data_IF_988585265130
#
_entry.id   IF_988585265130
#
_cell.length_a   1.000
_cell.length_b   1.000
_cell.length_c   1.000
_cell.angle_alpha   90.00
_cell.angle_beta   90.00
_cell.angle_gamma   90.00
#
_symmetry.space_group_name_H-M   'P 1'
#
loop_
_entity.id
_entity.type
_entity.pdbx_description
1 polymer ?
#
# COMPACT_ATOMS: atom_id res chain seq x y z
N UNK A 1 -3.36 21.45 -14.90
CA UNK A 1 -3.17 20.47 -14.15
C UNK A 1 -3.58 19.68 -12.94
N UNK A 2 -4.01 18.83 -12.94
CA UNK A 2 -4.64 18.37 -11.35
C UNK A 2 -4.34 17.45 -10.52
N UNK A 3 -2.98 17.22 -10.74
CA UNK A 3 -2.09 16.51 -9.78
C UNK A 3 -0.83 17.77 -9.03
N UNK A 4 -0.77 17.61 -7.96
CA UNK A 4 0.25 18.97 -7.00
C UNK A 4 1.41 17.54 -7.06
N UNK A 5 1.06 16.70 -6.45
CA UNK A 5 2.27 15.69 -5.60
C UNK A 5 1.45 14.11 -5.74
N UNK A 6 2.91 13.39 -6.15
CA UNK A 6 2.88 12.29 -6.55
C UNK A 6 3.60 11.08 -5.53
N UNK A 7 3.50 9.98 -5.16
CA UNK A 7 4.52 8.78 -4.51
C UNK A 7 4.09 8.11 -5.12
N UNK A 8 5.19 7.40 -5.81
CA UNK A 8 4.97 5.61 -6.47
C UNK A 8 5.59 4.87 -5.66
N UNK A 9 5.18 3.47 -5.48
CA UNK A 9 5.79 2.81 -4.87
C UNK A 9 5.52 1.25 -5.18
N UNK A 10 6.39 0.65 -4.77
CA UNK A 10 5.69 -1.12 -4.94
C UNK A 10 4.55 -1.45 -3.81
N UNK A 11 3.75 -1.91 -3.99
CA UNK A 11 2.44 -2.68 -2.88
C UNK A 11 2.70 -4.07 -3.19
N UNK A 12 2.49 -4.62 -1.57
CA UNK A 12 2.78 -5.88 -1.75
C UNK A 12 1.52 -6.81 -2.72
N UNK A 13 2.16 -7.89 -3.69
CA UNK A 13 1.34 -8.78 -4.18
C UNK A 13 1.75 -10.03 -3.80
N UNK A 14 1.08 -11.54 -3.77
CA UNK A 14 1.78 -12.69 -3.50
C UNK A 14 2.15 -13.50 -4.68
N UNK A 15 2.05 -12.90 -5.80
CA UNK A 15 2.53 -13.49 -7.05
C UNK A 15 3.89 -13.05 -7.39
N UNK A 16 3.98 -11.52 -7.64
CA UNK A 16 4.78 -10.59 -8.39
C UNK A 16 5.69 -10.10 -7.27
N UNK A 17 5.41 -10.62 -6.02
CA UNK A 17 6.14 -9.65 -4.85
C UNK A 17 5.95 -8.10 -4.69
N UNK A 18 5.99 -7.52 -5.63
CA UNK A 18 5.44 -6.50 -5.66
C UNK A 18 4.75 -5.85 -6.80
N UNK A 19 3.92 -5.07 -6.87
CA UNK A 19 3.48 -4.30 -8.12
C UNK A 19 3.45 -2.64 -8.08
N UNK A 20 3.34 -1.77 -8.82
CA UNK A 20 3.19 -0.54 -8.93
C UNK A 20 1.56 -0.22 -8.60
N UNK A 21 1.88 1.04 -7.10
CA UNK A 21 0.81 1.82 -7.07
C UNK A 21 1.30 2.94 -6.91
N UNK A 22 0.68 4.41 -6.64
CA UNK A 22 0.50 5.40 -6.40
C UNK A 22 -0.57 6.12 -5.70
N UNK A 23 -0.09 7.23 -4.68
CA UNK A 23 -0.59 7.94 -4.07
C UNK A 23 -0.12 9.50 -4.84
N UNK A 24 -1.63 10.20 -4.84
CA UNK A 24 -1.80 11.43 -5.40
C UNK A 24 -2.52 12.23 -4.25
N UNK A 25 -1.75 13.93 -4.18
CA UNK A 25 -2.38 14.93 -3.73
C UNK A 25 -2.74 15.47 -5.04
N UNK A 26 -3.77 16.05 -4.97
CA UNK A 26 -4.56 17.20 -5.83
C UNK A 26 -4.35 18.50 -5.44
N UNK A 27 -4.08 19.17 -6.75
CA UNK A 27 -4.02 20.98 -6.06
C UNK A 27 -5.32 21.23 -5.68
N UNK A 28 -5.11 22.73 -4.99
CA UNK A 28 -6.85 22.89 -4.68
C UNK A 28 -7.33 23.20 -5.73
N UNK A 29 -8.92 22.70 -5.33
CA UNK A 29 -9.68 22.48 -6.44
C UNK A 29 -9.82 21.96 -7.05
N UNK A 30 -9.33 21.21 -7.47
CA UNK A 30 -8.83 20.04 -8.63
C UNK A 30 -9.51 18.86 -8.31
N UNK A 31 -10.63 18.01 -9.60
CA UNK A 31 -11.33 16.87 -9.23
C UNK A 31 -10.91 16.25 -10.49
N UNK A 32 -10.54 14.95 -9.68
CA UNK A 32 -10.10 13.50 -10.90
C UNK A 32 -10.41 12.16 -9.78
N UNK A 33 -11.09 11.15 -10.76
CA UNK A 33 -10.64 10.42 -10.33
C UNK A 33 -9.21 9.47 -9.85
N UNK A 34 -9.54 8.06 -9.55
CA UNK A 34 -8.14 7.21 -9.37
C UNK A 34 -8.19 6.38 -10.68
N UNK A 35 -9.81 6.07 -11.49
CA UNK A 35 -9.55 5.51 -13.06
C UNK A 35 -9.39 6.23 -13.64
N UNK A 36 -9.61 7.76 -14.13
CA UNK A 36 -8.81 8.63 -14.67
C UNK A 36 -7.24 9.16 -14.62
N UNK A 37 -6.33 8.59 -13.24
CA UNK A 37 -5.67 8.69 -13.31
C UNK A 37 -4.60 7.84 -13.95
N UNK A 38 -5.23 6.53 -13.31
CA UNK A 38 -4.56 5.02 -14.03
C UNK A 38 -4.64 4.89 -15.87
N UNK A 39 -5.77 5.74 -16.48
CA UNK A 39 -5.92 5.68 -17.49
C UNK A 39 -4.73 6.45 -18.55
N UNK A 40 -4.82 7.53 -17.43
CA UNK A 40 -4.03 8.79 -18.12
C UNK A 40 -2.39 8.39 -17.98
N UNK A 41 -1.88 7.57 -17.10
CA UNK A 41 -0.48 7.24 -16.61
C UNK A 41 -0.52 5.62 -17.66
N UNK A 42 -1.22 4.49 -17.68
CA UNK A 42 -1.02 3.89 -18.86
C UNK A 42 -0.84 4.09 -20.13
N UNK A 43 -1.49 5.82 -20.63
CA UNK A 43 -1.42 5.82 -21.63
C UNK A 43 0.00 6.58 -22.17
N UNK A 44 0.78 6.61 -21.04
CA UNK A 44 1.89 7.43 -20.99
C UNK A 44 2.84 6.24 -20.59
N UNK A 45 2.87 4.93 -19.91
CA UNK A 45 3.50 4.15 -19.21
C UNK A 45 3.72 2.84 -20.60
N UNK A 46 4.36 2.86 -21.77
CA UNK A 46 4.56 1.41 -22.86
C UNK A 46 4.93 0.54 -21.93
N UNK A 47 5.16 0.47 -20.80
CA UNK A 47 5.82 -0.81 -19.90
C UNK A 47 4.56 -1.44 -19.11
N UNK A 48 3.94 -2.80 -19.31
CA UNK A 48 3.16 -3.20 -18.63
C UNK A 48 2.81 -3.63 -16.94
N UNK A 49 4.41 -3.64 -16.96
CA UNK A 49 5.24 -4.23 -15.63
C UNK A 49 5.28 -2.84 -14.96
N UNK A 50 5.36 -1.64 -15.45
CA UNK A 50 5.58 -0.53 -14.69
C UNK A 50 4.00 0.16 -14.66
N UNK A 51 3.31 -0.12 -14.95
CA UNK A 51 2.13 0.67 -14.57
C UNK A 51 0.97 0.49 -14.05
N UNK A 52 0.60 1.49 -13.02
CA UNK A 52 0.25 1.32 -11.45
C UNK A 52 -1.07 0.62 -11.40
N UNK A 53 -1.07 -0.81 -10.80
CA UNK A 53 -2.58 -1.30 -10.28
C UNK A 53 -3.16 -0.77 -9.71
N UNK A 54 -2.90 0.51 -8.66
CA UNK A 54 -3.58 1.36 -7.92
C UNK A 54 -3.42 2.60 -7.59
N UNK A 55 -4.41 3.29 -7.66
CA UNK A 55 -3.88 4.56 -7.47
C UNK A 55 -5.10 5.21 -6.12
N UNK A 56 -4.30 6.19 -5.27
CA UNK A 56 -5.46 6.57 -4.16
C UNK A 56 -5.15 7.85 -4.17
N UNK A 57 -6.19 8.56 -3.88
CA UNK A 57 -5.93 10.42 -3.69
C UNK A 57 -6.14 10.41 -1.77
N UNK A 58 -5.17 10.81 -1.88
CA UNK A 58 -5.54 11.68 -0.55
C UNK A 58 -5.51 13.20 -0.59
N UNK A 59 -5.92 13.46 1.14
CA UNK A 59 -5.89 14.78 1.14
C UNK A 59 -4.22 16.06 1.31
N UNK A 60 -3.64 14.70 1.43
CA UNK A 60 -2.16 15.79 1.96
C UNK A 60 -1.72 14.17 1.73
N UNK A 61 -0.34 14.19 1.02
CA UNK A 61 0.81 12.75 1.24
C UNK A 61 1.26 13.21 2.36
N UNK A 62 2.05 12.55 3.08
CA UNK A 62 3.51 12.17 3.81
C UNK A 62 4.31 13.06 3.09
N UNK A 63 5.16 13.79 3.70
CA UNK A 63 6.04 14.69 3.40
C UNK A 63 7.38 14.98 4.41
N UNK A 64 8.27 15.09 3.85
CA UNK A 64 9.82 14.91 5.08
C UNK A 64 9.83 16.61 5.25
N UNK A 65 10.70 17.08 5.90
CA UNK A 65 10.81 18.50 6.55
C UNK A 65 10.80 19.47 5.62
N UNK A 66 11.49 18.93 5.00
CA UNK A 66 12.00 19.82 3.29
C UNK A 66 10.63 19.23 2.06
N UNK A 67 9.53 18.94 2.64
CA UNK A 67 8.48 19.00 1.37
C UNK A 67 8.37 17.80 0.33
N UNK A 68 9.69 17.03 0.60
CA UNK A 68 9.70 15.82 -0.64
C UNK A 68 8.64 14.69 0.25
N UNK A 69 7.99 14.39 -0.80
CA UNK A 69 7.02 12.53 -0.50
C UNK A 69 8.12 12.34 -0.07
N UNK A 70 6.95 11.73 1.25
CA UNK A 70 7.96 10.68 2.51
C UNK A 70 7.70 9.16 1.88
N UNK A 71 8.01 8.55 1.38
CA UNK A 71 7.84 7.14 0.27
C UNK A 71 7.15 6.06 1.37
N UNK A 72 8.43 6.18 2.68
CA UNK A 72 8.47 5.40 3.91
C UNK A 72 6.79 5.19 4.21
N UNK A 73 6.15 6.51 4.35
CA UNK A 73 4.75 6.17 5.20
C UNK A 73 3.70 5.46 4.01
N UNK A 74 4.12 5.56 2.93
CA UNK A 74 2.86 5.23 1.90
C UNK A 74 3.23 3.28 1.29
N UNK A 75 4.53 3.09 1.94
CA UNK A 75 4.74 1.89 1.55
C UNK A 75 4.17 1.00 2.83
N UNK A 76 4.06 1.85 4.19
CA UNK A 76 3.32 0.92 5.80
C UNK A 76 1.50 1.36 5.03
N UNK A 77 1.41 2.05 4.71
CA UNK A 77 -0.56 2.00 3.97
C UNK A 77 -0.65 1.12 2.81
N UNK A 78 0.75 0.92 2.21
CA UNK A 78 0.01 -0.61 1.02
C UNK A 78 0.50 -1.54 1.61
N UNK A 79 0.99 -1.90 2.43
CA UNK A 79 0.81 -3.03 3.57
C UNK A 79 -0.34 -3.35 4.09
N UNK A 80 -0.91 -2.04 5.19
CA UNK A 80 -2.30 -1.95 5.69
C UNK A 80 -3.38 -2.51 5.10
N UNK A 81 -2.90 -1.92 3.97
CA UNK A 81 -4.54 -1.89 2.64
C UNK A 81 -4.20 -3.37 2.35
N UNK A 82 -3.36 -4.11 2.10
CA UNK A 82 -3.22 -5.02 1.16
C UNK A 82 -3.66 -6.22 1.91
N UNK A 83 -2.67 -6.67 3.27
CA UNK A 83 -3.07 -7.31 3.64
C UNK A 83 -4.71 -7.75 4.80
N UNK A 84 -5.42 -6.22 5.01
CA UNK A 84 -6.48 -6.11 5.73
C UNK A 84 -7.47 -6.56 4.40
N UNK A 85 -7.15 -6.36 3.26
CA UNK A 85 -7.99 -6.71 1.96
C UNK A 85 -7.94 -8.37 2.02
N UNK A 86 -6.84 -9.01 1.90
CA UNK A 86 -6.25 -10.33 2.10
C UNK A 86 -7.25 -11.29 2.58
N UNK A 87 -6.85 -10.48 4.55
CA UNK A 87 -7.28 -11.32 5.61
C UNK A 87 -9.36 -11.23 5.62
N UNK A 88 -10.09 -10.14 4.65
CA UNK A 88 -11.06 -10.09 4.85
C UNK A 88 -11.63 -10.55 3.45
N UNK A 89 -11.12 -10.78 2.60
CA UNK A 89 -11.29 -11.42 1.45
C UNK A 89 -11.27 -12.80 1.82
N UNK A 90 -9.92 -13.73 2.81
CA UNK A 90 -10.50 -14.68 3.03
C UNK A 90 -11.36 -14.87 4.72
N UNK A 91 -12.08 -14.04 4.90
CA UNK A 91 -13.00 -14.21 6.30
C UNK A 91 -12.38 -14.80 7.60
N UNK A 92 -10.89 -14.00 7.47
CA UNK A 92 -10.26 -14.44 8.78
C UNK A 92 -10.26 -13.00 9.90
N UNK A 93 -10.83 -13.06 10.90
CA UNK A 93 -10.58 -12.31 11.92
C UNK A 93 -9.46 -11.90 12.41
N UNK A 94 -9.15 -11.15 11.81
CA UNK A 94 -8.05 -10.79 11.71
C UNK A 94 -7.83 -9.38 10.98
N UNK A 95 -6.91 -8.16 11.79
CA UNK A 95 -6.24 -6.94 10.75
C UNK A 95 -5.05 -6.57 11.24
N UNK A 96 -4.63 -5.88 10.80
CA UNK A 96 -3.39 -5.13 10.33
C UNK A 96 -3.34 -3.91 11.38
N UNK A 97 -3.00 -3.44 12.68
CA UNK A 97 -3.00 -2.28 13.15
C UNK A 97 -2.30 -1.45 12.71
N UNK A 98 -0.67 -1.36 12.27
CA UNK A 98 0.37 -0.61 12.31
C UNK A 98 1.34 -1.84 11.63
N UNK A 99 2.31 -1.16 10.81
CA UNK A 99 3.61 -1.32 10.44
C UNK A 99 4.78 -0.88 11.02
N UNK A 100 5.62 -1.98 11.33
CA UNK A 100 6.59 -1.42 12.58
C UNK A 100 7.99 -1.57 11.41
N UNK A 101 8.87 -0.63 11.69
CA UNK A 101 9.92 -0.72 10.97
C UNK A 101 10.91 -2.02 12.07
N UNK A 102 11.21 -3.21 11.86
CA UNK A 102 12.01 -4.26 12.50
C UNK A 102 13.55 -4.37 11.54
N UNK A 103 14.85 -4.33 12.57
CA UNK A 103 15.90 -3.81 12.40
C UNK A 103 17.00 -5.26 11.49
N UNK A 104 15.66 -5.60 11.81
CA UNK A 104 16.26 -7.39 10.57
C UNK A 104 15.62 -8.11 9.87
N UNK A 105 13.91 -7.64 9.87
CA UNK A 105 12.98 -7.98 9.36
C UNK A 105 12.55 -6.71 8.39
N UNK A 106 12.82 -5.32 8.74
CA UNK A 106 12.36 -4.93 7.71
C UNK A 106 10.95 -4.46 8.33
N UNK A 107 10.35 -3.96 7.60
CA UNK A 107 8.90 -3.94 7.50
C UNK A 107 7.83 -4.79 7.91
N UNK A 108 7.52 -4.96 9.14
CA UNK A 108 6.58 -5.82 10.11
C UNK A 108 5.12 -5.50 10.42
N UNK A 109 4.40 -6.12 9.40
CA UNK A 109 2.98 -5.85 10.07
C UNK A 109 2.54 -6.53 11.32
N UNK A 110 2.06 -5.46 12.11
CA UNK A 110 1.24 -6.09 13.31
C UNK A 110 -0.30 -6.14 13.56
N UNK A 111 -0.52 -8.07 13.63
CA UNK A 111 -2.16 -8.49 13.16
C UNK A 111 -2.41 -8.11 14.67
N UNK A 112 -3.55 -8.15 14.85
CA UNK A 112 -4.68 -8.86 15.80
C UNK A 112 -5.92 -8.91 15.35
N UNK A 113 -6.68 -9.91 16.28
CA UNK A 113 -8.03 -10.64 15.64
C UNK A 113 -7.70 -11.66 16.49
N UNK A 114 -9.22 -12.49 16.80
CA UNK A 114 -9.89 -13.53 17.40
C UNK A 114 -8.66 -15.05 16.29
N UNK A 115 -8.70 -14.57 15.05
CA UNK A 115 -8.19 -15.62 14.37
C UNK A 115 -7.14 -16.45 14.75
N UNK A 116 -6.48 -17.53 15.01
CA UNK A 116 -5.08 -18.12 15.44
C UNK A 116 -4.03 -18.21 14.76
N UNK A 117 -2.67 -18.33 14.60
CA UNK A 117 -1.91 -17.84 14.11
C UNK A 117 -1.59 -18.79 13.30
N UNK A 118 -1.77 -19.88 12.72
CA UNK A 118 -1.75 -20.91 11.50
C UNK A 118 -2.53 -20.19 10.29
N UNK A 119 -3.85 -20.31 10.68
CA UNK A 119 -5.10 -18.99 9.75
C UNK A 119 -4.64 -18.11 9.45
N UNK A 120 -3.87 -17.05 10.13
CA UNK A 120 -3.50 -15.73 9.58
C UNK A 120 -1.99 -15.82 8.50
N UNK A 121 -1.08 -17.12 9.13
CA UNK A 121 -0.36 -17.28 8.07
C UNK A 121 -0.75 -17.79 7.22
N UNK A 122 -1.78 -18.64 6.82
CA UNK A 122 -2.36 -19.05 5.59
C UNK A 122 -2.64 -18.50 4.43
N UNK A 123 -2.78 -16.94 4.87
CA UNK A 123 -3.20 -15.85 4.33
C UNK A 123 -2.24 -14.77 4.05
N UNK A 124 -0.95 -14.44 5.13
CA UNK A 124 -0.25 -13.08 4.86
C UNK A 124 1.03 -13.88 4.59
N UNK A 125 2.01 -15.37 4.35
CA UNK A 125 2.68 -15.55 4.72
C UNK A 125 3.23 -16.14 3.35
N UNK A 126 2.33 -15.79 2.27
CA UNK A 126 2.35 -15.51 0.67
C UNK A 126 3.19 -13.75 0.24
N UNK A 127 3.17 -13.16 1.21
CA UNK A 127 3.22 -12.21 0.94
C UNK A 127 4.72 -12.11 1.47
N UNK A 128 5.57 -10.93 0.89
CA UNK A 128 7.08 -10.59 0.95
C UNK A 128 7.59 -10.07 2.58
N UNK A 129 6.73 -9.06 2.70
CA UNK A 129 6.90 -8.64 4.44
C UNK A 129 6.17 -9.09 5.57
N UNK A 130 7.34 -10.17 6.47
CA UNK A 130 6.33 -10.42 7.79
C UNK A 130 5.40 -9.89 8.63
N UNK A 131 5.04 -10.49 9.13
CA UNK A 131 3.53 -10.24 10.15
C UNK A 131 4.29 -10.60 11.24
N UNK A 132 3.42 -10.18 12.99
CA UNK A 132 3.50 -10.74 13.82
C UNK A 132 2.63 -9.84 14.63
N UNK A 133 2.19 -10.70 15.45
CA UNK A 133 0.76 -10.74 16.37
C UNK A 133 1.31 -8.90 16.87
N UNK A 134 0.04 -8.07 17.23
CA UNK A 134 0.72 -7.07 18.21
C UNK A 134 0.20 -7.98 19.66
N UNK A 135 1.74 -7.60 20.16
CA UNK A 135 1.44 -7.44 21.94
C UNK A 135 0.70 -6.89 22.80
#
# INVERSE_FOLDING_TARGET
EAVGFVGAIGQPDVHAGEIPCAYVELVLGATVTPEELITFANSLVTERAAQPKYIEILPELPKTAVGKVFKPALRKSAIIRTYNLALSEAGVDAQVQKVVEDKYRGLTAQVSGSADDVTISQVLGDFIQPWERLS
#
